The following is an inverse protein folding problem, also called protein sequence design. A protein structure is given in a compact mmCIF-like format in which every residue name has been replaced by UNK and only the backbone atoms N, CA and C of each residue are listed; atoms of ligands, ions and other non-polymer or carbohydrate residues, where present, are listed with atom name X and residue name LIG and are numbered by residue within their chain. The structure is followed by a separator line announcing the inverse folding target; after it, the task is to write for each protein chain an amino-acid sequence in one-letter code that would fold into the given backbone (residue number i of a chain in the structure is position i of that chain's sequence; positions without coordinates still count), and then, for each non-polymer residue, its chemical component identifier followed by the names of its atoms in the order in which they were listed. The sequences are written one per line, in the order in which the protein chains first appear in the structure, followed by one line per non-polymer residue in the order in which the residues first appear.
data_IF_580061472843
#
_entry.id   IF_580061472843
#
_cell.length_a   1.000
_cell.length_b   1.000
_cell.length_c   1.000
_cell.angle_alpha   90.00
_cell.angle_beta   90.00
_cell.angle_gamma   90.00
#
_symmetry.space_group_name_H-M   'P 1'
#
loop_
_entity.id
_entity.type
_entity.pdbx_description
1 polymer ?
#
# COMPACT_ATOMS: atom_id res chain seq x y z
N UNK A 1 -23.74 14.42 -3.66
CA UNK A 1 -23.04 13.73 -2.38
C UNK A 1 -21.88 14.78 -2.37
N UNK A 2 -21.86 15.18 -1.19
CA UNK A 2 -20.51 15.85 -0.90
C UNK A 2 -19.08 15.00 -0.88
N UNK A 3 -18.27 15.32 -1.25
CA UNK A 3 -17.25 13.92 -1.07
C UNK A 3 -17.22 13.98 0.52
N UNK A 4 -16.87 12.71 1.00
CA UNK A 4 -16.04 12.37 2.29
C UNK A 4 -14.67 12.66 2.06
N UNK A 5 -13.69 14.09 3.27
CA UNK A 5 -12.90 14.60 3.41
C UNK A 5 -11.58 12.43 3.80
N UNK A 6 -11.10 12.69 3.21
CA UNK A 6 -10.06 11.51 3.33
C UNK A 6 -9.08 11.54 4.57
N UNK A 7 -8.65 12.90 4.72
CA UNK A 7 -7.89 13.34 6.02
C UNK A 7 -8.79 13.52 7.42
N UNK A 8 -10.24 13.45 6.81
CA UNK A 8 -11.04 13.62 7.87
C UNK A 8 -11.15 12.17 8.93
N UNK A 9 -11.37 10.57 8.08
CA UNK A 9 -11.68 9.42 8.23
C UNK A 9 -10.55 8.36 8.37
N UNK A 10 -9.57 8.88 7.11
CA UNK A 10 -8.49 7.93 7.61
C UNK A 10 -7.55 8.56 8.77
N UNK A 11 -6.83 7.56 9.42
CA UNK A 11 -6.44 7.64 10.31
C UNK A 11 -4.49 8.42 10.00
N UNK A 12 -4.40 9.81 10.69
CA UNK A 12 -2.97 10.02 10.37
C UNK A 12 -1.91 9.31 9.96
N UNK A 13 -1.56 8.46 10.71
CA UNK A 13 -0.08 6.92 10.72
C UNK A 13 -0.33 6.33 9.22
N UNK A 14 -2.30 5.72 8.39
CA UNK A 14 -2.17 5.09 7.75
C UNK A 14 -1.63 6.12 6.35
N UNK A 15 -2.12 7.30 6.34
CA UNK A 15 -1.50 8.79 5.71
C UNK A 15 0.02 8.63 5.24
N UNK A 16 0.45 8.72 6.89
CA UNK A 16 1.44 9.26 6.33
C UNK A 16 2.60 8.00 6.05
N UNK A 17 2.03 6.62 6.46
CA UNK A 17 2.75 4.86 5.73
C UNK A 17 2.70 5.40 4.19
N UNK A 18 1.34 5.77 3.23
CA UNK A 18 0.94 5.42 2.05
C UNK A 18 1.43 6.64 1.01
N UNK A 19 1.62 8.05 1.62
CA UNK A 19 1.26 9.01 1.23
C UNK A 19 2.75 9.58 1.52
N UNK A 20 3.87 8.95 2.31
CA UNK A 20 5.22 9.08 2.69
C UNK A 20 6.69 8.42 2.69
N UNK A 21 6.07 7.55 3.34
CA UNK A 21 7.02 6.41 3.57
C UNK A 21 7.13 5.31 2.50
N UNK A 22 5.86 5.10 1.55
CA UNK A 22 5.91 4.25 0.62
C UNK A 22 6.61 4.74 -0.53
N UNK A 23 5.82 5.92 -0.88
CA UNK A 23 6.56 6.57 -2.38
C UNK A 23 8.14 6.52 -2.29
N UNK A 24 9.07 6.48 -1.41
CA UNK A 24 9.88 6.63 -1.06
C UNK A 24 10.78 5.13 -1.14
N UNK A 25 10.10 4.07 -0.68
CA UNK A 25 10.12 3.30 -0.72
C UNK A 25 10.31 2.47 -2.29
N UNK A 26 8.97 2.66 -3.31
CA UNK A 26 9.05 2.66 -4.24
C UNK A 26 9.90 2.91 -5.47
N UNK A 27 10.01 4.52 -5.41
CA UNK A 27 11.15 4.78 -5.66
C UNK A 27 12.24 4.23 -5.81
N UNK A 28 12.61 3.68 -4.54
CA UNK A 28 13.86 3.02 -4.12
C UNK A 28 14.23 1.80 -4.85
N UNK A 29 13.09 1.12 -4.67
CA UNK A 29 12.68 -0.49 -5.30
C UNK A 29 12.53 0.07 -7.20
N UNK A 30 12.09 1.21 -7.45
CA UNK A 30 12.72 1.31 -9.07
C UNK A 30 14.02 1.65 -9.15
N UNK A 31 14.62 2.30 -8.68
CA UNK A 31 16.37 2.33 -8.90
C UNK A 31 16.82 1.52 -8.72
N UNK A 32 16.85 0.34 -7.99
CA UNK A 32 17.05 -0.95 -7.33
C UNK A 32 17.49 -1.42 -8.92
N UNK A 33 15.88 -1.60 -9.71
CA UNK A 33 15.58 -2.51 -10.76
C UNK A 33 16.37 -2.11 -12.27
N UNK A 34 16.42 -0.50 -12.07
CA UNK A 34 16.54 -0.03 -13.02
C UNK A 34 18.31 0.25 -13.47
N UNK A 35 19.33 0.51 -11.89
CA UNK A 35 20.14 0.87 -11.56
C UNK A 35 21.37 -0.92 -11.07
N UNK A 36 20.29 -1.65 -10.54
CA UNK A 36 20.78 -2.92 -10.10
C UNK A 36 20.43 -3.72 -9.85
N UNK A 37 19.82 -4.23 -11.61
CA UNK A 37 18.60 -5.41 -11.57
C UNK A 37 19.32 -7.05 -11.47
N UNK A 38 20.73 -7.26 -11.29
CA UNK A 38 21.12 -8.41 -10.36
C UNK A 38 20.99 -8.21 -8.96
N UNK A 39 20.97 -7.26 -8.26
CA UNK A 39 20.91 -7.31 -6.92
C UNK A 39 19.31 -7.51 -5.91
N UNK A 40 18.39 -6.99 -7.50
CA UNK A 40 16.81 -6.96 -7.54
C UNK A 40 16.59 -8.92 -7.29
N UNK A 41 17.41 -9.63 -8.60
CA UNK A 41 16.94 -11.24 -8.98
C UNK A 41 17.71 -11.67 -7.43
N UNK A 42 18.70 -10.87 -6.99
CA UNK A 42 19.22 -11.68 -5.71
C UNK A 42 18.44 -12.01 -4.51
N UNK A 43 18.04 -10.56 -3.82
CA UNK A 43 16.95 -10.31 -2.95
C UNK A 43 15.78 -11.29 -3.14
N UNK A 44 15.30 -11.43 -4.37
CA UNK A 44 13.99 -11.58 -5.16
C UNK A 44 13.60 -13.70 -4.87
N UNK A 45 15.45 -14.00 -5.03
CA UNK A 45 15.13 -15.62 -5.03
C UNK A 45 16.10 -16.30 -4.38
N UNK A 46 16.30 -15.09 -2.64
CA UNK A 46 16.93 -15.70 -2.12
C UNK A 46 18.37 -16.20 -2.72
N UNK A 47 19.26 -15.45 -3.31
CA UNK A 47 20.16 -15.72 -3.85
C UNK A 47 20.67 -16.90 -5.15
N UNK A 48 19.64 -17.84 -5.01
CA UNK A 48 19.28 -19.12 -5.65
C UNK A 48 19.40 -18.37 -7.65
N UNK A 49 18.75 -17.46 -7.42
CA UNK A 49 18.37 -17.33 -9.28
C UNK A 49 19.19 -16.14 -9.85
N UNK A 50 20.03 -16.09 -11.20
CA UNK A 50 20.90 -15.96 -11.90
C UNK A 50 20.47 -14.91 -12.82
N UNK A 51 20.86 -13.37 -12.77
CA UNK A 51 20.23 -12.41 -13.68
C UNK A 51 20.64 -12.65 -15.19
N UNK A 52 20.12 -12.53 -16.23
CA UNK A 52 20.26 -12.84 -17.41
C UNK A 52 19.68 -11.60 -18.25
N UNK A 53 20.85 -11.34 -18.70
CA UNK A 53 20.56 -9.92 -19.25
C UNK A 53 19.75 -9.32 -20.30
N UNK A 54 19.41 -10.59 -21.53
CA UNK A 54 18.59 -10.54 -21.83
C UNK A 54 16.94 -10.33 -21.36
N UNK A 55 16.71 -10.26 -20.10
CA UNK A 55 15.59 -10.31 -19.40
C UNK A 55 15.29 -8.68 -19.18
N UNK A 56 16.19 -7.75 -19.28
CA UNK A 56 16.58 -6.33 -18.47
C UNK A 56 15.42 -5.93 -18.50
N UNK A 57 14.85 -6.11 -19.82
CA UNK A 57 13.43 -5.18 -20.17
C UNK A 57 12.59 -5.23 -18.66
N UNK A 58 12.22 -6.61 -18.55
CA UNK A 58 10.98 -7.13 -17.20
C UNK A 58 11.80 -5.84 -16.13
N UNK A 59 12.51 -6.08 -15.98
CA UNK A 59 13.21 -4.92 -14.36
C UNK A 59 12.57 -3.35 -14.52
N UNK A 60 12.73 -2.95 -15.97
CA UNK A 60 12.56 -1.85 -16.34
C UNK A 60 10.97 -1.76 -16.09
N UNK A 61 10.04 -2.89 -16.75
CA UNK A 61 8.39 -2.82 -16.50
C UNK A 61 8.11 -2.55 -14.71
N UNK A 62 8.67 -3.48 -14.21
CA UNK A 62 8.83 -3.53 -12.49
C UNK A 62 8.86 -2.16 -12.05
N UNK A 63 10.63 -1.18 -12.35
CA UNK A 63 10.18 -0.34 -12.22
C UNK A 63 9.66 0.62 -12.47
N UNK A 64 8.92 0.72 -13.59
CA UNK A 64 7.68 1.54 -14.02
C UNK A 64 6.40 1.57 -13.17
N UNK A 65 5.99 0.10 -13.11
CA UNK A 65 5.18 -0.21 -12.17
C UNK A 65 4.91 0.51 -10.44
N UNK A 66 6.15 0.49 -10.08
CA UNK A 66 6.78 1.19 -8.60
C UNK A 66 6.80 2.69 -8.83
N UNK A 67 6.73 3.03 -9.60
CA UNK A 67 6.94 4.76 -9.84
C UNK A 67 5.59 5.17 -10.05
N UNK A 68 4.63 4.08 -10.83
CA UNK A 68 3.16 4.54 -10.73
C UNK A 68 2.59 4.53 -9.52
N UNK A 69 3.10 3.42 -8.76
CA UNK A 69 2.21 4.11 -7.17
C UNK A 69 2.90 4.72 -6.60
N UNK A 70 4.29 4.98 -6.35
CA UNK A 70 4.76 6.50 -5.74
C UNK A 70 4.05 7.92 -6.36
N UNK A 71 3.58 7.83 -7.61
CA UNK A 71 2.94 9.22 -8.56
C UNK A 71 1.69 9.16 -7.86
N UNK A 72 0.98 7.73 -7.97
CA UNK A 72 -0.16 7.73 -7.43
C UNK A 72 -0.38 8.38 -5.78
N UNK A 73 0.15 8.12 -4.90
CA UNK A 73 0.67 7.92 -4.00
C UNK A 73 1.06 9.11 -3.07
N UNK A 74 2.06 9.74 -3.76
CA UNK A 74 2.97 11.00 -3.83
C UNK A 74 2.25 12.00 -4.36
N UNK A 75 1.50 11.96 -5.59
CA UNK A 75 0.74 13.25 -6.12
C UNK A 75 -0.52 13.10 -5.88
N UNK A 76 -1.22 12.10 -6.43
CA UNK A 76 -2.68 11.92 -6.80
C UNK A 76 -3.34 11.74 -5.72
N UNK A 77 -3.22 10.94 -4.42
CA UNK A 77 -3.40 11.00 -3.26
C UNK A 77 -3.34 12.06 -2.10
N UNK A 78 -2.64 12.96 -2.33
CA UNK A 78 -2.04 14.15 -1.72
C UNK A 78 -2.66 15.15 -2.10
N UNK A 79 -3.45 15.04 -3.89
CA UNK A 79 -3.58 16.59 -4.22
C UNK A 79 -5.16 16.19 -4.39
N UNK A 80 -6.21 15.61 -4.08
CA UNK A 80 -7.02 15.05 -3.65
C UNK A 80 -7.51 14.84 -2.57
N UNK A 81 -8.69 14.99 -1.29
CA UNK A 81 -8.75 14.80 -0.27
C UNK A 81 -10.46 14.45 0.22
N UNK A 82 -10.51 13.32 -1.12
CA UNK A 82 -11.69 12.28 -1.27
C UNK A 82 -11.32 10.74 -0.98
N UNK A 83 -12.40 10.13 0.31
CA UNK A 83 -12.75 8.83 0.30
C UNK A 83 -12.23 7.88 -0.82
N UNK A 84 -13.17 8.18 -1.31
CA UNK A 84 -14.03 7.21 -2.51
C UNK A 84 -12.59 7.16 -3.33
N UNK A 85 -11.86 8.22 -3.91
CA UNK A 85 -10.77 8.53 -4.38
C UNK A 85 -9.69 7.41 -4.23
N UNK A 86 -9.72 7.64 -2.70
CA UNK A 86 -8.56 6.89 -1.93
C UNK A 86 -8.76 5.55 -1.91
N UNK A 87 -9.74 5.02 -1.87
CA UNK A 87 -9.98 3.83 -1.77
C UNK A 87 -10.41 3.29 -3.13
N UNK A 88 -10.33 3.44 -4.56
CA UNK A 88 -10.03 3.10 -5.99
C UNK A 88 -8.53 3.29 -5.65
N UNK A 89 -7.83 4.06 -5.57
CA UNK A 89 -6.54 4.26 -5.72
C UNK A 89 -5.66 2.90 -5.20
N UNK A 90 -6.20 2.76 -4.14
CA UNK A 90 -6.20 1.00 -3.10
C UNK A 90 -6.68 -0.02 -3.26
N UNK A 91 -7.59 0.03 -3.91
CA UNK A 91 -8.11 -1.39 -4.85
C UNK A 91 -7.49 -1.71 -5.79
N UNK A 92 -6.74 -0.46 -6.46
CA UNK A 92 -5.65 -0.71 -7.85
C UNK A 92 -4.66 -1.33 -7.29
N UNK A 93 -3.80 -1.12 -6.24
CA UNK A 93 -2.68 -0.99 -5.93
C UNK A 93 -2.79 -2.96 -5.52
N UNK A 94 -3.77 -2.51 -4.33
CA UNK A 94 -4.33 -4.37 -3.86
C UNK A 94 -3.59 -4.94 -4.72
N UNK A 95 -4.44 -5.06 -5.79
CA UNK A 95 -4.27 -6.33 -6.88
C UNK A 95 -3.15 -6.39 -7.31
N UNK A 96 -2.25 -5.19 -7.73
CA UNK A 96 -1.09 -5.14 -7.91
C UNK A 96 0.21 -5.79 -6.88
N UNK A 97 -0.32 -5.34 -5.51
CA UNK A 97 0.78 -5.91 -4.28
C UNK A 97 0.25 -7.70 -4.19
N UNK A 98 -1.16 -8.18 -4.79
CA UNK A 98 -1.52 -9.29 -4.59
C UNK A 98 -0.59 -10.50 -5.84
N UNK A 99 -0.28 -9.47 -6.80
CA UNK A 99 0.44 -10.45 -7.65
C UNK A 99 2.09 -10.51 -7.81
N UNK A 100 2.40 -9.15 -7.10
CA UNK A 100 3.51 -8.85 -6.21
C UNK A 100 4.36 -10.21 -5.24
N UNK A 101 3.42 -10.19 -4.13
CA UNK A 101 3.51 -11.68 -3.31
C UNK A 101 3.50 -12.78 -3.94
N UNK A 102 2.61 -13.12 -5.07
CA UNK A 102 2.56 -14.43 -5.77
C UNK A 102 3.81 -14.25 -6.95
N UNK A 103 4.55 -13.31 -7.15
CA UNK A 103 5.56 -13.57 -7.80
C UNK A 103 6.97 -13.45 -6.66
N UNK A 104 6.62 -13.11 -5.74
CA UNK A 104 7.70 -13.47 -4.53
C UNK A 104 7.31 -14.82 -3.99
N UNK A 105 6.73 -15.32 -3.90
CA UNK A 105 6.73 -16.93 -3.75
C UNK A 105 6.59 -17.90 -4.46
N UNK A 106 6.73 -17.24 -5.75
CA UNK A 106 6.95 -18.23 -7.10
C UNK A 106 8.46 -18.34 -7.30
N UNK A 107 9.35 -16.86 -6.76
CA UNK A 107 10.69 -16.70 -7.01
C UNK A 107 11.54 -17.76 -6.23
N UNK A 108 10.48 -18.11 -5.00
CA UNK A 108 11.31 -18.80 -3.36
C UNK A 108 11.27 -20.44 -4.17
N UNK A 109 10.94 -20.66 -5.32
CA UNK A 109 10.40 -22.01 -5.39
C UNK A 109 8.60 -22.27 -4.98
N UNK A 110 8.06 -21.72 -4.77
CA UNK A 110 6.58 -22.11 -4.40
C UNK A 110 6.10 -22.06 -2.93
N UNK A 111 4.83 -22.13 -3.33
CA UNK A 111 4.05 -22.62 -1.41
C UNK A 111 4.46 -23.18 -0.83
N UNK A 112 4.86 -24.36 -1.01
CA UNK A 112 5.46 -25.33 -0.26
C UNK A 112 6.82 -25.17 0.96
N UNK A 113 7.67 -23.74 -0.01
CA UNK A 113 8.81 -23.05 0.64
C UNK A 113 8.30 -22.19 1.13
N UNK A 114 7.83 -21.28 0.91
CA UNK A 114 7.31 -20.13 1.31
C UNK A 114 6.64 -20.28 2.39
N UNK A 115 5.88 -20.86 2.54
CA UNK A 115 5.10 -21.03 3.96
C UNK A 115 5.70 -22.00 5.15
N UNK A 116 6.87 -22.45 5.11
CA UNK A 116 8.08 -22.12 6.07
C UNK A 116 8.71 -21.43 6.57
N UNK A 117 8.02 -21.06 7.90
CA UNK A 117 8.32 -19.18 8.15
C UNK A 117 9.61 -19.14 9.19
N UNK A 118 9.78 -20.77 9.75
CA UNK A 118 10.91 -20.71 10.15
C UNK A 118 12.19 -20.51 9.57
N UNK A 119 12.24 -20.69 8.48
CA UNK A 119 12.86 -21.15 7.66
C UNK A 119 13.60 -19.26 6.81
N UNK A 120 12.69 -18.78 7.03
CA UNK A 120 12.97 -17.07 6.28
C UNK A 120 14.04 -16.54 6.52
N UNK A 121 14.83 -16.73 5.27
CA UNK A 121 15.98 -15.60 5.15
C UNK A 121 15.65 -14.05 5.47
N UNK A 122 16.83 -13.09 5.95
CA UNK A 122 16.73 -11.79 5.75
C UNK A 122 16.32 -11.41 4.14
N UNK A 123 16.01 -12.06 3.31
CA UNK A 123 15.61 -11.51 1.99
C UNK A 123 14.08 -11.53 2.56
N UNK A 124 13.97 -13.12 2.66
CA UNK A 124 12.36 -12.88 2.96
C UNK A 124 11.89 -11.78 3.42
N UNK A 125 12.09 -12.14 4.50
CA UNK A 125 11.82 -10.49 5.54
C UNK A 125 11.82 -9.41 4.75
N UNK A 126 12.85 -8.96 4.04
CA UNK A 126 12.73 -7.73 3.42
C UNK A 126 11.71 -7.65 2.48
N UNK A 127 11.61 -8.35 1.61
CA UNK A 127 10.67 -8.54 0.56
C UNK A 127 9.12 -8.33 1.54
N UNK A 128 8.85 -9.46 1.73
CA UNK A 128 7.78 -9.02 2.80
C UNK A 128 7.00 -8.23 3.65
N UNK A 129 8.29 -7.34 4.30
CA UNK A 129 8.01 -6.35 5.03
C UNK A 129 7.81 -4.92 4.55
N UNK A 130 8.44 -4.94 2.87
CA UNK A 130 8.38 -4.32 2.27
C UNK A 130 6.18 -4.28 1.15
N UNK A 131 6.14 -5.23 1.43
CA UNK A 131 4.89 -4.86 0.67
C UNK A 131 3.75 -5.24 1.28
N UNK A 132 3.83 -6.48 2.66
CA UNK A 132 2.88 -6.62 3.07
C UNK A 132 2.32 -5.62 4.14
N UNK A 133 2.75 -4.64 4.91
CA UNK A 133 2.38 -3.61 5.67
C UNK A 133 1.63 -2.98 5.01
N UNK A 134 2.11 -2.12 4.17
CA UNK A 134 1.04 -0.85 2.90
C UNK A 134 -0.21 -1.66 2.37
N UNK A 135 0.12 -2.79 2.17
CA UNK A 135 -1.03 -3.50 1.27
C UNK A 135 -1.80 -3.92 2.42
N UNK A 136 -1.83 -4.05 3.77
CA UNK A 136 -2.63 -4.45 5.15
C UNK A 136 -3.38 -2.82 5.18
N UNK A 137 -2.77 -1.72 5.42
CA UNK A 137 -3.06 -0.27 5.27
C UNK A 137 -4.16 -0.17 3.90
N UNK A 138 -4.17 -0.46 2.89
CA UNK A 138 -4.91 -0.18 1.65
C UNK A 138 -6.03 -1.15 1.84
N UNK A 139 -6.10 -2.90 2.63
CA UNK A 139 -7.05 -3.64 2.98
C UNK A 139 -7.91 -2.86 3.78
N UNK A 140 -7.49 -2.23 4.91
CA UNK A 140 -8.60 -1.48 5.87
C UNK A 140 -8.72 -0.09 5.65
N UNK A 141 -8.30 0.78 4.27
CA UNK A 141 -9.13 1.78 3.67
C UNK A 141 -10.43 1.25 3.09
N UNK A 142 -9.92 0.38 1.96
CA UNK A 142 -11.10 -0.31 1.57
C UNK A 142 -12.26 -1.25 2.25
N UNK A 143 -11.77 -1.44 3.25
CA UNK A 143 -13.12 -2.23 3.87
C UNK A 143 -13.72 -1.40 5.14
N UNK A 144 -12.90 -0.13 5.52
CA UNK A 144 -13.07 0.63 6.13
C UNK A 144 -12.60 0.21 7.47
N UNK A 145 -12.08 -0.43 7.60
CA UNK A 145 -11.33 -1.07 9.45
C UNK A 145 -10.41 0.39 9.72
N UNK A 146 -10.74 0.52 10.87
CA UNK A 146 -9.56 1.72 12.12
C UNK A 146 -10.15 2.90 11.03
N UNK A 147 -10.78 3.12 10.47
CA UNK A 147 -11.45 4.98 9.64
C UNK A 147 -12.23 5.42 11.70
N UNK A 148 -12.19 6.50 11.52
CA UNK A 148 -12.93 7.92 12.33
C UNK A 148 -13.61 7.88 12.12
N UNK A 149 -14.87 7.64 12.65
CA UNK A 149 -16.62 8.16 12.72
C UNK A 149 -16.24 9.74 12.08
N UNK A 150 -17.13 9.90 11.04
CA UNK A 150 -18.07 11.31 11.38
C UNK A 150 -18.58 12.00 12.44
N UNK A 151 -19.31 11.05 12.95
CA UNK A 151 -20.60 11.03 13.86
C UNK A 151 -20.74 12.10 14.78
N UNK A 152 -19.04 12.77 14.84
CA UNK A 152 -19.23 14.21 16.18
C UNK A 152 -19.78 15.18 15.32
N UNK A 153 -20.85 15.74 15.18
CA UNK A 153 -20.92 17.07 14.66
C UNK A 153 -22.83 17.38 14.90
N UNK A 154 -23.54 15.86 15.38
CA UNK A 154 -24.64 16.58 16.11
C UNK A 154 -25.03 17.26 17.52
N UNK A 155 -24.88 18.67 16.92
CA UNK A 155 -25.45 19.37 18.73
C UNK A 155 -26.46 19.02 19.41
N UNK A 156 -26.38 18.87 20.31
CA UNK A 156 -27.54 18.54 21.03
C UNK A 156 -28.64 19.31 21.05
N UNK A 157 -29.63 19.21 19.98
CA UNK A 157 -30.69 20.43 20.40
C UNK A 157 -31.45 20.06 21.51
N UNK A 158 -30.47 21.06 22.50
CA UNK A 158 -32.23 21.17 23.95
C UNK A 158 -33.06 21.60 23.28
N UNK A 159 -34.14 21.04 23.54
CA UNK A 159 -35.60 21.05 23.30
C UNK A 159 -35.51 21.76 24.97
N UNK A 160 -35.95 23.38 24.54
CA UNK A 160 -36.51 23.82 25.91
C UNK A 160 -37.82 23.91 25.56
N UNK A 161 -38.42 22.86 26.56
CA UNK A 161 -39.69 22.51 26.78
C UNK A 161 -40.21 23.66 27.68
N UNK A 162 -40.60 24.89 27.43
CA UNK A 162 -41.58 26.21 28.35
C UNK A 162 -42.74 25.47 28.29
N UNK A 163 -43.32 24.89 29.59
CA UNK A 163 -44.67 25.03 30.15
C UNK A 163 -45.04 26.11 30.60
N UNK A 164 -45.89 26.19 29.87
CA UNK A 164 -46.91 27.19 29.63
C UNK A 164 -48.31 26.79 30.49
N UNK A 165 -48.11 27.18 32.13
CA UNK A 165 -49.54 27.32 32.88
C UNK A 165 -49.51 28.41 32.71
N UNK A 166 -50.68 28.78 32.35
CA UNK A 166 -51.98 29.74 32.75
C UNK A 166 -52.94 29.53 32.25
#
# INVERSE_FOLDING_TARGET
MSAVPASKVVPGFFRHALITVEPIAAVTGAAICLLKPHSYTELMTQGLGAYASDTKFLYTTIAGAWLHFAFIEAVVMRAYDDLRLWRMCCAAMVLSDLLYCLSAIEAVGGWAVWSQFGNWTAHDWTVMLGTVPPASIRLCILLGIGMKSTAAARTPTISTHTSEKY
#
